data_IF_606859121203
#
_entry.id   IF_606859121203
#
_cell.length_a   1.000
_cell.length_b   1.000
_cell.length_c   1.000
_cell.angle_alpha   90.00
_cell.angle_beta   90.00
_cell.angle_gamma   90.00
#
_symmetry.space_group_name_H-M   'P 1'
#
loop_
_entity.id
_entity.type
_entity.pdbx_description
1 polymer ?
#
# COMPACT_ATOMS: atom_id res chain seq x y z
N UNK A 1 -41.27 8.48 -51.58
CA UNK A 1 -40.97 9.93 -52.62
C UNK A 1 -40.34 10.35 -50.75
N UNK A 2 -41.26 10.62 -49.76
CA UNK A 2 -40.73 10.99 -48.34
C UNK A 2 -39.57 10.78 -47.33
N UNK A 3 -38.83 9.02 -48.24
CA UNK A 3 -37.78 8.64 -47.83
C UNK A 3 -36.38 8.54 -48.26
N UNK A 4 -36.40 9.18 -49.52
CA UNK A 4 -35.19 9.72 -50.17
C UNK A 4 -34.79 11.26 -49.74
N UNK A 5 -35.61 11.96 -49.50
CA UNK A 5 -35.32 13.15 -49.16
C UNK A 5 -34.70 13.07 -47.40
N UNK A 6 -34.38 12.07 -47.05
CA UNK A 6 -34.11 12.26 -45.10
C UNK A 6 -32.18 11.89 -45.38
N UNK A 7 -32.37 10.42 -46.40
CA UNK A 7 -30.68 10.33 -46.53
C UNK A 7 -29.93 11.10 -47.28
N UNK A 8 -30.71 12.07 -47.97
CA UNK A 8 -29.48 12.88 -48.74
C UNK A 8 -29.24 14.28 -47.50
N UNK A 9 -29.96 14.06 -47.13
CA UNK A 9 -29.35 15.76 -45.84
C UNK A 9 -28.48 15.24 -44.87
N UNK A 10 -28.32 13.91 -44.69
CA UNK A 10 -27.33 13.39 -43.81
C UNK A 10 -25.94 13.19 -44.26
N UNK A 11 -25.75 13.16 -45.69
CA UNK A 11 -24.39 12.84 -46.14
C UNK A 11 -24.07 14.69 -46.63
N UNK A 12 -24.59 15.55 -45.99
CA UNK A 12 -24.08 16.44 -46.72
C UNK A 12 -23.52 17.78 -45.48
N UNK A 13 -23.87 16.92 -44.35
CA UNK A 13 -23.07 17.25 -43.47
C UNK A 13 -21.81 17.02 -42.57
N UNK A 14 -21.37 15.74 -43.39
CA UNK A 14 -20.35 14.95 -42.86
C UNK A 14 -18.76 15.53 -44.17
N UNK A 15 -19.19 16.91 -44.77
CA UNK A 15 -18.21 17.48 -45.38
C UNK A 15 -17.65 18.42 -45.44
N UNK A 16 -17.52 19.20 -43.87
CA UNK A 16 -16.55 20.15 -43.65
C UNK A 16 -16.12 20.11 -42.18
N UNK A 17 -15.56 18.84 -42.66
CA UNK A 17 -13.76 18.94 -42.19
C UNK A 17 -12.61 18.19 -42.66
N UNK A 18 -12.23 19.74 -43.61
CA UNK A 18 -10.87 18.96 -43.82
C UNK A 18 -10.33 20.76 -45.14
N UNK A 19 -9.69 21.83 -44.03
CA UNK A 19 -8.57 22.39 -44.52
C UNK A 19 -8.07 23.09 -44.13
N UNK A 20 -6.57 23.62 -43.59
CA UNK A 20 -6.17 24.89 -42.94
C UNK A 20 -6.26 24.99 -41.75
N UNK A 21 -5.37 24.94 -40.37
CA UNK A 21 -3.61 24.82 -41.14
C UNK A 21 -2.82 24.59 -39.71
N UNK A 22 -1.93 23.58 -39.86
CA UNK A 22 -0.67 23.31 -38.95
C UNK A 22 -0.85 24.28 -38.28
N UNK A 23 -0.60 24.07 -36.69
CA UNK A 23 -0.08 24.70 -35.58
C UNK A 23 0.43 23.54 -34.76
N UNK A 24 1.57 23.19 -34.28
CA UNK A 24 2.39 22.30 -33.60
C UNK A 24 2.58 23.17 -32.18
N UNK A 25 1.97 22.63 -30.81
CA UNK A 25 2.30 22.78 -29.92
C UNK A 25 1.95 21.68 -28.74
N UNK A 26 2.49 20.56 -28.19
CA UNK A 26 2.17 19.77 -27.49
C UNK A 26 2.21 21.04 -26.13
N UNK A 27 1.34 20.61 -25.27
CA UNK A 27 0.69 20.67 -23.84
C UNK A 27 0.53 19.64 -23.11
N UNK A 28 0.92 18.38 -22.45
CA UNK A 28 0.55 17.70 -21.70
C UNK A 28 -0.47 18.49 -20.68
N UNK A 29 -1.93 18.21 -20.97
CA UNK A 29 -3.28 18.72 -20.26
C UNK A 29 -3.32 17.98 -18.47
N UNK A 30 -2.54 18.62 -17.89
CA UNK A 30 -2.77 18.48 -16.44
C UNK A 30 -4.65 18.33 -15.85
N UNK A 31 -5.41 17.89 -16.50
CA UNK A 31 -6.90 17.85 -15.62
C UNK A 31 -6.61 18.06 -13.86
N UNK A 32 -6.77 19.12 -13.70
CA UNK A 32 -6.97 19.75 -12.36
C UNK A 32 -8.49 19.12 -11.84
N UNK A 33 -8.85 18.06 -11.03
CA UNK A 33 -10.14 18.03 -10.35
C UNK A 33 -10.29 18.91 -8.90
N UNK A 34 -10.43 20.07 -9.08
CA UNK A 34 -11.09 20.50 -8.18
C UNK A 34 -12.40 20.11 -7.79
N UNK A 35 -12.01 19.83 -6.58
CA UNK A 35 -13.12 18.88 -5.29
C UNK A 35 -13.76 19.75 -4.37
N UNK A 36 -14.34 20.20 -4.39
CA UNK A 36 -15.06 21.64 -3.36
C UNK A 36 -16.15 20.37 -2.49
N UNK A 37 -15.49 19.97 -1.32
CA UNK A 37 -16.23 19.02 -0.52
C UNK A 37 -17.01 20.34 0.53
N UNK A 38 -18.62 20.70 0.47
CA UNK A 38 -19.08 21.29 0.89
C UNK A 38 -19.67 20.54 2.25
N UNK A 39 -19.58 20.42 3.37
CA UNK A 39 -19.94 19.94 4.71
C UNK A 39 -21.50 21.10 4.57
N UNK A 40 -22.47 21.00 4.59
CA UNK A 40 -23.59 21.57 5.24
C UNK A 40 -23.77 21.86 6.37
N UNK A 41 -23.77 22.49 7.41
CA UNK A 41 -25.26 23.19 8.37
C UNK A 41 -25.84 24.40 7.57
N UNK A 42 -27.31 24.33 7.77
CA UNK A 42 -27.63 25.53 6.81
C UNK A 42 -27.74 26.78 6.58
N UNK A 43 -27.49 27.03 4.99
CA UNK A 43 -28.38 28.18 4.44
C UNK A 43 -27.30 28.41 3.48
N UNK A 44 -28.27 28.09 1.95
CA UNK A 44 -27.40 28.41 0.81
C UNK A 44 -27.08 29.83 0.28
N UNK A 45 -25.63 29.32 -0.60
CA UNK A 45 -24.67 30.72 -1.13
C UNK A 45 -24.71 29.07 -2.35
N UNK A 46 -25.42 30.06 -3.48
CA UNK A 46 -24.93 29.11 -5.31
C UNK A 46 -23.87 29.67 -6.09
N UNK A 47 -22.73 28.98 -5.91
CA UNK A 47 -21.46 28.90 -7.26
C UNK A 47 -21.33 27.64 -7.78
N UNK A 48 -21.91 27.90 -9.38
CA UNK A 48 -21.57 26.80 -10.03
C UNK A 48 -22.54 25.85 -10.03
N UNK A 49 -23.78 26.28 -11.25
CA UNK A 49 -24.92 25.23 -11.21
C UNK A 49 -24.51 23.49 -11.59
N UNK A 50 -25.24 23.10 -11.63
CA UNK A 50 -25.99 22.16 -12.01
C UNK A 50 -24.84 20.46 -12.25
N UNK A 51 -24.77 20.16 -11.32
CA UNK A 51 -24.71 18.35 -10.78
C UNK A 51 -23.77 17.94 -10.20
N UNK A 52 -23.55 18.22 -8.83
CA UNK A 52 -23.19 17.25 -7.99
C UNK A 52 -24.13 16.40 -7.14
N UNK A 53 -23.87 15.30 -6.80
CA UNK A 53 -24.51 14.14 -6.18
C UNK A 53 -23.69 14.42 -4.52
N UNK A 54 -24.58 14.25 -3.46
CA UNK A 54 -24.33 14.68 -1.74
C UNK A 54 -23.99 13.42 -1.54
N UNK A 55 -22.41 13.43 -0.92
CA UNK A 55 -22.01 12.46 -0.19
C UNK A 55 -21.91 13.15 1.01
N UNK A 56 -22.39 12.34 1.52
CA UNK A 56 -22.25 12.38 3.63
C UNK A 56 -21.88 11.94 3.93
N UNK A 57 -20.42 11.80 4.62
CA UNK A 57 -19.48 11.26 5.61
C UNK A 57 -20.07 11.66 7.28
N UNK A 58 -20.82 10.62 7.70
CA UNK A 58 -20.95 10.20 9.18
C UNK A 58 -19.51 10.03 9.93
N UNK A 59 -18.43 10.46 10.41
CA UNK A 59 -17.69 9.91 11.24
C UNK A 59 -18.04 9.07 12.24
N UNK A 60 -18.34 8.13 12.14
CA UNK A 60 -17.83 7.51 13.15
C UNK A 60 -16.95 6.84 14.00
N UNK A 61 -16.35 7.09 15.16
CA UNK A 61 -15.50 6.67 15.58
C UNK A 61 -15.61 5.48 16.14
N UNK A 62 -15.11 4.35 15.14
CA UNK A 62 -15.12 2.82 15.64
C UNK A 62 -14.41 2.44 16.47
N UNK A 63 -14.75 2.04 17.93
CA UNK A 63 -14.48 1.10 18.77
C UNK A 63 -14.39 -0.28 18.01
N UNK A 64 -13.62 -1.16 17.85
CA UNK A 64 -13.11 -1.93 16.91
C UNK A 64 -14.78 -2.98 17.05
N UNK A 65 -15.11 -2.46 16.10
CA UNK A 65 -16.31 -4.02 14.87
C UNK A 65 -15.82 -4.66 14.39
N UNK A 66 -16.13 -5.68 14.74
CA UNK A 66 -16.56 -6.86 13.90
C UNK A 66 -17.33 -6.73 12.66
N UNK A 67 -16.25 -6.50 11.47
CA UNK A 67 -16.72 -5.67 10.12
C UNK A 67 -17.58 -6.64 9.51
N UNK A 68 -18.23 -7.38 10.37
CA UNK A 68 -19.24 -8.13 9.57
C UNK A 68 -18.44 -9.59 8.94
N UNK A 69 -17.20 -9.79 9.30
CA UNK A 69 -16.50 -10.88 8.03
C UNK A 69 -16.96 -11.98 8.96
N UNK A 70 -17.30 -13.29 7.97
CA UNK A 70 -17.57 -14.61 9.08
C UNK A 70 -16.09 -15.50 9.49
N UNK A 71 -16.46 -16.22 10.20
CA UNK A 71 -14.76 -16.91 10.71
C UNK A 71 -14.68 -17.79 9.60
N UNK A 72 -13.14 -18.06 9.66
CA UNK A 72 -12.50 -18.44 7.99
C UNK A 72 -13.23 -20.18 8.14
N UNK A 73 -13.58 -20.26 6.97
CA UNK A 73 -14.05 -21.80 6.82
C UNK A 73 -12.43 -22.63 6.12
N UNK A 74 -11.68 -23.84 6.98
CA UNK A 74 -10.66 -23.98 6.67
C UNK A 74 -10.94 -24.84 5.97
N UNK A 75 -12.14 -25.80 5.91
CA UNK A 75 -13.00 -26.64 4.27
C UNK A 75 -12.61 -25.93 3.25
N UNK A 76 -13.35 -24.71 3.21
CA UNK A 76 -13.25 -24.02 1.99
C UNK A 76 -12.37 -23.44 1.40
N UNK A 77 -11.15 -23.56 2.14
CA UNK A 77 -9.51 -23.32 1.92
C UNK A 77 -9.42 -24.10 1.42
N UNK A 78 -9.45 -25.63 1.80
CA UNK A 78 -8.87 -26.79 1.35
C UNK A 78 -9.50 -27.17 0.09
N UNK A 79 -10.80 -27.12 -0.25
CA UNK A 79 -11.11 -27.49 -2.06
C UNK A 79 -11.14 -26.58 -2.80
N UNK A 80 -10.32 -25.22 -2.55
CA UNK A 80 -9.39 -24.13 -3.13
C UNK A 80 -8.04 -24.93 -4.03
N UNK A 81 -7.05 -25.32 -2.22
CA UNK A 81 -6.03 -25.97 -2.33
C UNK A 81 -5.31 -26.58 -3.73
N UNK A 82 -5.13 -25.99 -4.87
CA UNK A 82 -4.06 -27.21 -6.18
C UNK A 82 -3.09 -27.52 -5.30
N UNK A 83 -2.10 -27.00 -4.29
CA UNK A 83 -0.89 -27.17 -4.50
C UNK A 83 -0.36 -28.27 -3.62
N UNK A 84 0.67 -29.10 -3.45
CA UNK A 84 1.20 -30.50 -2.78
C UNK A 84 1.35 -30.43 -1.04
N UNK A 85 1.73 -29.02 -0.77
CA UNK A 85 2.66 -29.07 0.19
C UNK A 85 1.86 -27.68 1.16
N UNK A 86 1.59 -27.03 0.79
CA UNK A 86 1.67 -25.26 1.55
C UNK A 86 -0.09 -25.49 1.65
N UNK A 87 -0.50 -25.59 3.04
CA UNK A 87 -1.96 -25.26 3.56
C UNK A 87 -2.72 -26.52 3.73
N UNK A 88 -1.79 -28.01 3.13
CA UNK A 88 -2.35 -28.68 3.30
C UNK A 88 -2.85 -29.53 4.57
N UNK A 89 -1.94 -29.11 5.53
CA UNK A 89 -2.26 -28.59 7.11
C UNK A 89 -2.39 -27.13 7.63
N UNK A 90 -3.67 -27.23 7.87
CA UNK A 90 -4.22 -25.66 8.46
C UNK A 90 -4.57 -25.95 10.17
N UNK A 91 -3.87 -24.98 10.69
CA UNK A 91 -4.14 -24.95 12.14
C UNK A 91 -5.00 -23.53 12.16
N UNK A 92 -6.40 -23.64 12.69
CA UNK A 92 -7.03 -22.54 12.66
C UNK A 92 -7.23 -21.89 14.44
N UNK A 93 -7.03 -21.05 14.47
CA UNK A 93 -7.11 -20.13 15.91
C UNK A 93 -8.43 -19.05 16.28
N UNK A 94 -9.16 -19.60 16.68
CA UNK A 94 -10.10 -17.70 16.73
C UNK A 94 -9.34 -16.84 17.56
N UNK A 95 -8.48 -16.86 18.53
CA UNK A 95 -7.78 -16.22 19.14
C UNK A 95 -6.17 -16.65 19.23
N UNK A 96 -5.11 -15.78 19.27
CA UNK A 96 -3.96 -16.26 19.57
C UNK A 96 -3.07 -15.29 20.45
N UNK A 97 -1.87 -15.73 20.75
CA UNK A 97 -0.98 -14.57 20.96
C UNK A 97 -0.20 -14.03 19.87
N UNK A 98 0.46 -14.96 18.85
CA UNK A 98 0.97 -14.67 17.51
C UNK A 98 1.05 -16.09 16.93
N UNK A 99 0.53 -16.26 15.72
CA UNK A 99 0.18 -16.60 14.68
C UNK A 99 2.09 -17.65 14.91
N UNK A 100 2.90 -16.71 14.43
CA UNK A 100 4.32 -16.99 14.82
C UNK A 100 4.83 -17.95 15.89
N UNK A 101 4.15 -17.76 17.26
CA UNK A 101 4.78 -18.31 18.80
C UNK A 101 3.92 -19.58 18.34
N UNK A 102 2.80 -19.90 17.34
CA UNK A 102 1.60 -21.24 17.42
C UNK A 102 2.68 -22.26 16.03
N UNK A 103 3.15 -21.74 15.38
CA UNK A 103 3.61 -22.21 14.58
C UNK A 103 5.22 -22.67 15.19
N UNK A 104 5.75 -21.99 15.59
CA UNK A 104 7.06 -21.99 16.24
C UNK A 104 7.26 -23.54 17.33
N UNK A 105 6.12 -23.40 18.22
CA UNK A 105 5.53 -24.52 19.18
C UNK A 105 5.47 -26.05 17.89
N UNK A 106 4.69 -25.66 17.10
CA UNK A 106 4.06 -26.80 15.91
C UNK A 106 5.30 -26.95 15.48
N UNK A 107 6.20 -26.23 15.64
CA UNK A 107 7.59 -26.49 14.37
C UNK A 107 8.67 -27.51 15.11
N UNK A 108 8.59 -27.43 16.50
CA UNK A 108 9.43 -27.92 17.44
C UNK A 108 8.91 -29.37 17.97
N UNK A 109 7.40 -29.33 17.76
CA UNK A 109 6.43 -30.65 18.57
C UNK A 109 6.60 -31.65 17.58
N UNK A 110 6.63 -31.24 15.96
CA UNK A 110 6.35 -32.21 15.07
C UNK A 110 7.72 -32.22 14.09
N UNK A 111 8.39 -31.49 14.31
CA UNK A 111 9.94 -31.71 13.50
C UNK A 111 9.79 -31.28 11.85
N UNK A 112 10.84 -31.30 11.36
CA UNK A 112 10.81 -32.44 9.76
C UNK A 112 11.09 -33.66 9.65
N UNK A 113 9.99 -34.11 8.98
CA UNK A 113 9.37 -33.48 7.48
C UNK A 113 7.90 -32.93 7.47
N UNK A 114 7.57 -33.86 8.79
CA UNK A 114 6.03 -33.33 8.92
C UNK A 114 5.41 -31.85 9.43
N UNK A 115 6.50 -31.33 9.85
CA UNK A 115 5.77 -29.55 10.19
C UNK A 115 5.71 -29.15 8.75
N UNK A 116 6.79 -28.89 8.01
CA UNK A 116 7.03 -28.36 6.38
C UNK A 116 5.12 -27.92 5.92
N UNK A 117 4.96 -26.78 5.25
CA UNK A 117 3.82 -26.79 4.85
C UNK A 117 2.56 -25.80 5.61
N UNK A 118 2.80 -26.45 6.76
CA UNK A 118 1.95 -26.37 7.96
C UNK A 118 1.73 -25.09 8.14
N UNK A 119 0.39 -24.52 7.70
CA UNK A 119 -0.27 -23.12 7.92
C UNK A 119 -1.17 -22.89 9.09
N UNK A 120 -0.55 -22.20 10.15
CA UNK A 120 -1.26 -21.33 11.39
C UNK A 120 -1.83 -20.30 10.85
N UNK A 121 -3.18 -20.27 10.78
CA UNK A 121 -3.58 -19.17 10.72
C UNK A 121 -5.38 -18.53 11.99
N UNK A 122 -4.94 -17.11 11.76
CA UNK A 122 -5.83 -16.79 13.74
C UNK A 122 -6.86 -15.60 12.83
N UNK A 123 -7.76 -15.57 13.20
CA UNK A 123 -9.07 -14.51 13.11
C UNK A 123 -8.30 -13.38 14.12
N UNK A 124 -7.35 -13.05 14.77
CA UNK A 124 -7.19 -11.85 15.98
C UNK A 124 -5.51 -12.38 16.69
N UNK A 125 -5.15 -11.67 16.73
CA UNK A 125 -3.60 -11.88 17.10
C UNK A 125 -3.97 -11.00 18.62
N UNK A 126 -3.09 -11.22 19.93
CA UNK A 126 -3.28 -10.17 21.12
C UNK A 126 -1.70 -9.41 21.13
N UNK A 127 -1.08 -10.20 20.63
CA UNK A 127 0.64 -9.91 20.41
C UNK A 127 0.91 -10.24 18.90
N UNK A 128 0.72 -10.10 17.98
CA UNK A 128 1.17 -9.77 16.68
C UNK A 128 2.44 -8.60 16.57
N UNK A 129 3.16 -9.82 15.79
CA UNK A 129 4.40 -8.84 15.66
C UNK A 129 4.62 -8.49 14.35
N UNK A 130 5.82 -7.58 14.08
CA UNK A 130 6.27 -6.86 12.64
C UNK A 130 7.45 -7.00 12.88
N UNK A 131 8.72 -7.10 11.89
CA UNK A 131 9.95 -6.45 11.57
C UNK A 131 10.17 -5.55 12.79
N UNK A 132 11.84 -5.37 13.45
CA UNK A 132 12.13 -4.79 14.66
C UNK A 132 11.34 -4.44 15.14
N UNK A 133 10.59 -5.46 15.71
CA UNK A 133 10.04 -5.24 17.51
C UNK A 133 9.13 -4.26 16.81
N UNK A 134 8.61 -3.81 15.81
CA UNK A 134 7.25 -3.04 15.49
C UNK A 134 6.29 -3.98 15.82
N UNK A 135 4.75 -3.51 16.45
CA UNK A 135 3.40 -4.08 16.62
C UNK A 135 2.60 -4.52 15.13
N UNK A 136 2.64 -5.12 15.05
CA UNK A 136 1.33 -5.53 13.80
C UNK A 136 -0.28 -5.63 14.24
N UNK A 137 -1.34 -4.28 14.14
CA UNK A 137 -2.31 -4.52 14.51
C UNK A 137 -3.42 -5.78 14.01
N UNK A 138 -3.43 -6.59 15.11
CA UNK A 138 -4.44 -7.84 14.47
C UNK A 138 -5.34 -7.72 14.96
N UNK A 139 -6.31 -6.24 15.63
CA UNK A 139 -7.21 -6.29 15.99
C UNK A 139 -8.79 -6.61 15.08
N UNK A 140 -8.75 -6.33 13.93
CA UNK A 140 -9.80 -7.09 13.03
C UNK A 140 -9.90 -8.45 12.24
N UNK A 141 -11.00 -8.86 12.72
CA UNK A 141 -11.34 -10.10 12.33
C UNK A 141 -10.99 -10.59 10.50
N UNK A 142 -11.58 -9.52 9.88
CA UNK A 142 -11.57 -9.87 8.33
C UNK A 142 -10.04 -9.48 7.45
N UNK A 143 -9.14 -9.27 8.07
CA UNK A 143 -7.85 -9.71 7.56
C UNK A 143 -6.95 -10.90 8.04
N UNK A 144 -6.12 -11.33 7.38
CA UNK A 144 -5.25 -12.34 7.23
C UNK A 144 -4.16 -12.85 8.06
N UNK A 145 -3.93 -13.11 9.03
CA UNK A 145 -2.94 -13.41 10.12
C UNK A 145 -2.37 -14.75 9.87
N UNK A 146 -1.48 -15.08 9.21
CA UNK A 146 -0.77 -16.51 9.39
C UNK A 146 0.81 -16.57 8.95
N UNK A 147 1.24 -17.42 9.61
CA UNK A 147 2.30 -18.20 9.75
C UNK A 147 2.25 -19.66 9.26
N UNK A 148 3.72 -19.65 8.30
CA UNK A 148 3.81 -20.91 7.46
C UNK A 148 5.31 -21.72 8.07
N UNK A 149 4.97 -22.87 8.47
CA UNK A 149 6.15 -23.76 8.71
C UNK A 149 7.09 -24.00 7.33
N UNK A 150 8.07 -23.95 6.85
CA UNK A 150 8.65 -23.94 6.15
C UNK A 150 10.50 -24.66 6.47
N UNK A 151 11.11 -25.67 5.19
CA UNK A 151 12.03 -26.23 5.81
C UNK A 151 13.49 -25.90 4.22
N UNK A 152 14.76 -25.35 5.13
CA UNK A 152 15.38 -25.29 4.53
C UNK A 152 16.73 -25.76 4.44
N UNK A 153 17.59 -25.94 3.48
CA UNK A 153 19.28 -26.12 4.13
C UNK A 153 20.02 -25.73 5.03
N UNK A 154 20.16 -26.33 6.37
CA UNK A 154 20.80 -25.37 6.72
C UNK A 154 22.09 -24.11 6.74
N UNK A 155 22.76 -24.06 5.44
CA UNK A 155 23.43 -23.39 4.98
C UNK A 155 22.90 -21.95 4.40
N UNK A 156 21.25 -22.07 4.28
CA UNK A 156 20.85 -21.56 3.43
C UNK A 156 20.02 -20.93 4.98
N UNK A 157 19.90 -20.69 5.96
CA UNK A 157 19.18 -20.22 7.50
C UNK A 157 19.90 -18.89 7.09
N UNK A 158 20.80 -18.11 6.59
CA UNK A 158 21.29 -17.02 6.88
C UNK A 158 20.42 -15.59 6.72
N UNK A 159 20.58 -14.84 6.72
CA UNK A 159 19.68 -13.39 6.76
C UNK A 159 19.50 -12.95 5.02
N UNK A 160 20.37 -13.43 4.57
CA UNK A 160 19.78 -13.45 2.50
C UNK A 160 18.59 -14.56 2.71
N UNK A 161 18.72 -15.81 3.03
CA UNK A 161 18.21 -16.72 2.81
C UNK A 161 17.16 -16.80 3.59
N UNK A 162 17.15 -16.21 4.45
CA UNK A 162 15.43 -16.03 5.09
C UNK A 162 14.96 -14.63 4.52
N UNK A 163 15.53 -13.50 3.76
CA UNK A 163 14.89 -12.72 3.23
C UNK A 163 14.30 -12.87 1.87
N UNK A 164 15.11 -13.85 1.48
CA UNK A 164 14.65 -14.83 -0.11
C UNK A 164 13.35 -15.04 0.45
N UNK A 165 12.90 -15.70 1.68
CA UNK A 165 12.01 -16.63 1.79
C UNK A 165 10.72 -15.11 1.90
N UNK A 166 10.90 -14.09 2.63
CA UNK A 166 10.18 -12.84 2.25
C UNK A 166 10.11 -12.71 1.45
N UNK A 167 10.73 -12.04 0.28
CA UNK A 167 10.62 -12.10 -1.12
C UNK A 167 9.46 -12.55 -1.53
N UNK A 168 10.40 -14.14 -1.89
CA UNK A 168 9.21 -15.10 -2.43
C UNK A 168 8.02 -15.07 -2.13
N UNK A 169 7.86 -15.15 -0.51
CA UNK A 169 6.08 -15.33 -0.25
C UNK A 169 5.35 -13.58 -0.24
N UNK A 170 6.43 -12.46 -0.32
CA UNK A 170 5.65 -11.26 -1.13
C UNK A 170 5.50 -11.25 -2.57
N UNK A 171 6.10 -11.86 -3.19
CA UNK A 171 5.47 -12.11 -4.63
C UNK A 171 4.65 -12.89 -5.14
N UNK A 172 4.57 -13.90 -4.36
CA UNK A 172 3.19 -14.92 -4.12
C UNK A 172 1.71 -14.14 -3.94
N UNK A 173 1.67 -13.88 -2.33
CA UNK A 173 0.96 -12.42 -1.88
C UNK A 173 0.93 -11.52 -3.18
N UNK A 174 1.64 -11.05 -3.84
CA UNK A 174 1.30 -10.21 -4.91
C UNK A 174 0.40 -10.71 -6.61
N UNK A 175 1.11 -11.65 -6.06
CA UNK A 175 -0.09 -12.43 -7.17
C UNK A 175 -1.25 -12.66 -7.12
N UNK A 176 -1.61 -13.31 -5.87
CA UNK A 176 -2.78 -13.15 -5.50
C UNK A 176 -3.99 -12.07 -5.33
N UNK A 177 -3.02 -10.94 -5.22
CA UNK A 177 -3.65 -9.50 -5.05
C UNK A 177 -4.17 -9.09 -6.42
N UNK A 178 -3.15 -9.22 -7.75
CA UNK A 178 -3.01 -8.95 -8.86
C UNK A 178 -4.17 -9.64 -9.75
N UNK A 179 -5.03 -10.94 -9.39
CA UNK A 179 -5.55 -11.75 -9.92
C UNK A 179 -7.24 -11.28 -9.54
N UNK A 180 -6.71 -10.45 -8.17
CA UNK A 180 -8.67 -9.80 -7.91
C UNK A 180 -9.10 -8.71 -8.11
N UNK A 181 -7.43 -7.87 -9.27
CA UNK A 181 -7.77 -7.01 -10.08
C UNK A 181 -6.67 -5.92 -9.20
N UNK A 182 -6.56 -5.93 -8.05
CA UNK A 182 -5.25 -5.13 -7.43
C UNK A 182 -4.33 -4.26 -8.41
N UNK A 183 -4.42 -4.11 -9.59
CA UNK A 183 -2.87 -4.50 -10.11
C UNK A 183 -1.93 -2.83 -9.82
N UNK A 184 -2.09 -2.00 -9.00
CA UNK A 184 -1.65 -0.96 -8.33
C UNK A 184 -0.82 -1.45 -7.37
N UNK A 185 -0.97 -2.88 -6.71
CA UNK A 185 -0.11 -3.17 -6.18
C UNK A 185 1.30 -3.57 -6.25
N UNK A 186 2.03 -2.83 -5.50
CA UNK A 186 3.83 -3.39 -5.75
C UNK A 186 4.65 -3.47 -4.45
N UNK A 187 5.75 -4.36 -4.78
CA UNK A 187 6.40 -4.76 -3.52
C UNK A 187 7.40 -3.04 -3.31
N UNK A 188 7.25 -3.37 -1.97
CA UNK A 188 8.11 -1.99 -1.37
C UNK A 188 9.00 -3.10 -0.84
N UNK A 189 10.41 -2.56 -0.83
CA UNK A 189 11.80 -2.99 -0.28
C UNK A 189 11.47 -2.41 1.32
N UNK A 190 11.40 -3.46 2.37
CA UNK A 190 12.59 -4.34 2.26
C UNK A 190 11.07 -5.07 2.23
N UNK A 191 10.07 -5.28 3.07
CA UNK A 191 9.13 -6.67 3.06
C UNK A 191 7.99 -6.33 2.71
N UNK A 192 7.59 -5.60 2.40
CA UNK A 192 6.13 -5.09 2.34
C UNK A 192 5.36 -5.13 0.92
N UNK A 193 4.00 -5.23 0.97
CA UNK A 193 3.35 -4.79 -0.27
C UNK A 193 2.30 -4.31 -0.24
N UNK A 194 2.30 -2.33 -0.93
CA UNK A 194 1.75 -1.24 -1.02
C UNK A 194 0.71 -1.27 -2.25
N UNK A 195 -0.19 -0.24 -1.64
CA UNK A 195 -0.89 0.22 -2.95
C UNK A 195 -0.88 1.64 -3.21
N UNK A 196 -0.89 2.26 -3.45
CA UNK A 196 -0.78 4.02 -3.54
C UNK A 196 0.03 4.48 -2.73
N UNK A 197 0.90 3.99 -2.31
CA UNK A 197 2.15 4.70 -0.76
C UNK A 197 1.49 3.83 0.23
N UNK A 198 0.29 3.33 0.58
CA UNK A 198 -0.13 2.83 1.54
C UNK A 198 0.17 1.16 1.86
N UNK A 199 0.34 0.68 3.16
CA UNK A 199 0.46 -0.61 3.37
C UNK A 199 -0.12 -1.50 3.49
N UNK A 200 -0.48 -2.39 2.11
CA UNK A 200 -1.83 -3.73 2.53
C UNK A 200 -1.21 -5.27 2.76
N UNK A 201 0.18 -5.09 3.04
CA UNK A 201 0.65 -6.63 3.58
C UNK A 201 2.33 -6.38 3.84
N UNK A 202 2.80 -7.43 4.67
CA UNK A 202 4.16 -7.85 5.66
C UNK A 202 4.57 -8.44 5.67
N UNK A 203 5.72 -9.04 5.79
CA UNK A 203 6.03 -10.59 5.96
C UNK A 203 7.38 -10.69 7.06
N UNK A 204 7.46 -11.41 7.45
CA UNK A 204 8.48 -11.65 8.67
C UNK A 204 9.13 -13.36 8.29
N UNK A 205 10.07 -13.67 8.88
CA UNK A 205 10.94 -14.66 8.91
C UNK A 205 12.08 -15.16 9.60
N UNK A 206 11.64 -16.13 10.83
CA UNK A 206 12.68 -16.35 11.85
C UNK A 206 12.72 -17.86 12.00
N UNK A 207 14.16 -17.89 12.60
CA UNK A 207 14.23 -19.50 12.57
C UNK A 207 13.84 -20.11 13.60
N UNK A 208 13.40 -21.27 13.55
CA UNK A 208 13.09 -22.22 14.18
C UNK A 208 14.32 -22.93 14.77
N UNK A 209 14.90 -22.88 15.93
CA UNK A 209 16.20 -23.97 16.30
C UNK A 209 15.80 -25.17 15.94
N UNK A 210 16.98 -25.97 15.48
CA UNK A 210 17.25 -27.64 15.30
C UNK A 210 16.18 -28.21 16.16
N UNK A 211 16.03 -29.14 15.33
CA UNK A 211 15.06 -30.53 15.72
C UNK A 211 16.43 -31.04 16.25
N UNK A 212 16.68 -31.10 17.63
CA UNK A 212 17.59 -32.06 18.42
C UNK A 212 17.24 -33.21 17.98
N UNK A 213 16.14 -33.47 17.84
CA UNK A 213 15.54 -34.89 17.92
C UNK A 213 15.93 -36.06 16.77
N UNK A 214 16.58 -35.60 15.68
CA UNK A 214 17.07 -36.29 14.37
C UNK A 214 18.00 -36.65 14.22
N UNK A 215 19.34 -37.20 14.83
CA UNK A 215 21.04 -36.78 14.49
C UNK A 215 21.44 -37.21 12.93
N UNK A 216 20.18 -37.75 12.23
CA UNK A 216 20.25 -37.68 10.92
C UNK A 216 20.28 -36.44 9.99
N UNK A 217 19.31 -35.81 10.50
CA UNK A 217 18.80 -34.29 9.92
C UNK A 217 19.56 -33.36 9.98
N UNK A 218 20.67 -33.27 10.60
CA UNK A 218 21.20 -31.84 10.97
C UNK A 218 21.40 -31.05 9.89
N UNK A 219 21.40 -31.32 9.08
CA UNK A 219 21.10 -30.50 7.45
C UNK A 219 19.82 -29.82 6.90
N UNK A 220 18.78 -29.79 8.00
CA UNK A 220 17.88 -28.98 7.74
C UNK A 220 17.44 -28.38 8.36
N UNK A 221 16.98 -26.80 8.72
CA UNK A 221 16.67 -26.06 9.21
C UNK A 221 15.00 -25.64 9.15
N UNK A 222 13.89 -24.89 9.97
CA UNK A 222 12.60 -24.98 9.82
C UNK A 222 12.86 -23.54 10.24
N UNK A 223 11.99 -22.47 9.75
CA UNK A 223 12.10 -21.45 9.17
C UNK A 223 10.11 -21.18 9.08
N UNK A 224 10.01 -19.97 10.41
CA UNK A 224 8.47 -19.38 10.65
C UNK A 224 8.35 -18.75 9.47
N UNK A 225 7.65 -18.34 8.74
CA UNK A 225 7.26 -17.71 7.96
C UNK A 225 5.82 -16.70 8.31
N UNK A 226 6.30 -15.37 8.97
CA UNK A 226 4.24 -14.75 9.04
C UNK A 226 4.35 -13.73 7.88
N UNK A 227 3.02 -14.01 7.89
CA UNK A 227 2.09 -12.91 6.47
C UNK A 227 1.12 -12.23 7.17
N UNK A 228 1.13 -11.01 7.19
CA UNK A 228 -0.04 -10.26 7.87
C UNK A 228 -0.38 -9.29 6.44
N UNK A 229 -1.80 -9.69 5.96
CA UNK A 229 -2.51 -9.38 4.52
C UNK A 229 -4.22 -8.41 5.59
N UNK A 230 -3.81 -6.93 5.05
CA UNK A 230 -5.50 -6.49 5.29
C UNK A 230 -6.19 -7.01 4.12
N UNK A 231 -7.30 -7.18 4.62
CA UNK A 231 -8.16 -8.28 3.20
C UNK A 231 -9.35 -7.07 3.44
N UNK A 232 -10.36 -7.63 4.65
CA UNK A 232 -11.78 -6.66 4.62
C UNK A 232 -11.54 -6.00 5.51
N UNK A 233 -11.18 -5.65 6.56
CA UNK A 233 -10.76 -4.51 7.22
C UNK A 233 -11.10 -2.69 6.64
N UNK A 234 -12.32 -2.30 6.82
CA UNK A 234 -12.13 -0.70 6.50
C UNK A 234 -11.32 0.41 7.41
N UNK A 235 -10.02 0.27 6.78
CA UNK A 235 -8.90 1.03 7.32
C UNK A 235 -9.03 2.24 6.72
N UNK A 236 -9.56 2.84 5.97
CA UNK A 236 -9.67 4.17 5.31
C UNK A 236 -10.68 5.34 6.96
N UNK A 237 -11.80 4.50 7.67
CA UNK A 237 -12.34 4.78 8.86
C UNK A 237 -11.04 4.90 9.90
N UNK A 238 -9.91 4.28 10.15
CA UNK A 238 -9.06 4.30 11.21
C UNK A 238 -8.42 5.10 10.83
N UNK A 239 -8.38 6.47 12.30
CA UNK A 239 -8.06 7.82 12.08
C UNK A 239 -6.34 7.70 12.64
N UNK A 240 -5.69 6.59 13.18
CA UNK A 240 -4.39 6.36 13.19
C UNK A 240 -3.99 5.13 11.73
N UNK A 241 -4.57 4.70 11.15
CA UNK A 241 -3.86 3.64 9.75
C UNK A 241 -4.52 4.29 8.57
N UNK A 242 -5.48 5.67 8.19
CA UNK A 242 -5.77 5.78 6.84
C UNK A 242 -4.76 6.34 6.40
N UNK A 243 -3.90 6.91 6.90
CA UNK A 243 -2.41 7.49 6.16
C UNK A 243 -1.12 6.29 6.16
N UNK A 244 -1.60 5.04 6.40
CA UNK A 244 -0.24 4.25 7.05
C UNK A 244 -1.02 2.90 6.11
N UNK A 245 -1.79 2.77 6.17
CA UNK A 245 -2.55 1.16 5.20
C UNK A 245 -4.07 1.48 4.84
N UNK A 246 -3.90 0.67 4.07
CA UNK A 246 -4.92 -0.15 3.29
C UNK A 246 -5.32 -1.34 2.90
N UNK A 247 -6.45 -1.97 2.39
CA UNK A 247 -6.63 -2.96 2.53
C UNK A 247 -7.73 -3.65 1.15
N UNK A 248 -7.53 -4.73 1.01
CA UNK A 248 -8.22 -5.21 -0.35
C UNK A 248 -9.60 -4.78 -0.33
N UNK A 249 -10.17 -4.79 0.70
CA UNK A 249 -11.47 -4.30 0.17
C UNK A 249 -11.40 -2.98 0.36
N UNK A 250 -10.62 -1.84 0.92
CA UNK A 250 -10.10 -0.35 0.54
C UNK A 250 -10.15 -0.38 -1.06
N UNK A 251 -9.42 -1.56 -1.60
CA UNK A 251 -9.04 -0.80 -2.99
C UNK A 251 -9.80 -1.20 -4.00
N UNK A 252 -10.46 -2.49 -3.41
CA UNK A 252 -11.79 -3.39 -4.14
C UNK A 252 -13.51 -2.35 -4.25
N UNK A 253 -13.15 -1.03 -3.87
CA UNK A 253 -14.34 0.44 -3.40
C UNK A 253 -15.30 -0.41 -2.51
N UNK A 254 -14.87 -1.03 -1.53
CA UNK A 254 -15.42 -1.17 -0.39
C UNK A 254 -16.23 -3.22 -0.39
N UNK A 255 -15.86 -3.62 -1.54
CA UNK A 255 -16.53 -5.00 -1.76
C UNK A 255 -16.11 -5.71 -0.91
N UNK A 256 -16.21 -6.49 -0.40
CA UNK A 256 -15.75 -8.32 0.34
C UNK A 256 -15.09 -8.99 -0.19
N UNK A 257 -13.93 -9.27 -0.18
CA UNK A 257 -13.08 -10.30 -0.33
C UNK A 257 -13.28 -11.92 0.02
N UNK A 258 -13.64 -12.83 -0.92
CA UNK A 258 -13.83 -13.91 -0.17
C UNK A 258 -12.25 -14.78 0.52
N UNK A 259 -12.24 -14.31 1.64
CA UNK A 259 -10.88 -14.56 2.42
C UNK A 259 -10.61 -16.10 2.01
N UNK A 260 -11.25 -17.33 1.97
CA UNK A 260 -10.72 -18.52 1.82
C UNK A 260 -10.18 -18.68 0.28
N UNK A 261 -10.70 -18.20 -0.53
CA UNK A 261 -10.25 -18.42 -2.00
C UNK A 261 -8.97 -17.58 -2.21
N UNK A 262 -8.88 -16.04 -1.32
CA UNK A 262 -7.80 -15.37 -1.70
C UNK A 262 -6.61 -16.06 -0.84
N UNK A 263 -6.76 -16.97 0.33
CA UNK A 263 -5.86 -17.57 0.63
C UNK A 263 -5.44 -18.46 0.54
N UNK A 264 -6.52 -19.43 0.24
CA UNK A 264 -5.85 -20.96 -1.06
C UNK A 264 -5.10 -19.97 -1.99
N UNK A 265 -5.28 -18.93 -2.99
CA UNK A 265 -4.25 -18.81 -3.63
C UNK A 265 -3.08 -18.65 -3.57
N UNK A 266 -3.32 -17.65 -2.07
CA UNK A 266 -1.80 -17.05 -1.67
C UNK A 266 -0.84 -18.25 -1.52
N UNK A 267 -1.49 -19.77 -0.68
CA UNK A 267 -0.42 -20.84 -0.18
C UNK A 267 -0.27 -21.29 -2.05
N UNK A 268 -1.03 -21.54 -3.27
CA UNK A 268 -0.61 -22.32 -4.50
C UNK A 268 0.61 -21.07 -5.08
N UNK A 269 0.15 -19.72 -4.86
CA UNK A 269 1.05 -19.05 -5.73
C UNK A 269 2.55 -18.94 -4.57
N UNK A 270 2.76 -18.99 -3.08
CA UNK A 270 3.94 -19.51 -2.55
C UNK A 270 4.57 -21.05 -2.67
N UNK A 271 3.90 -21.73 -2.95
CA UNK A 271 4.15 -23.35 -3.68
C UNK A 271 4.99 -23.11 -4.72
N UNK A 272 4.40 -22.37 -5.81
CA UNK A 272 5.51 -22.27 -7.32
C UNK A 272 6.71 -20.95 -6.94
N UNK A 273 6.47 -20.31 -5.98
CA UNK A 273 7.39 -19.00 -5.63
C UNK A 273 8.44 -19.88 -5.14
N UNK A 274 8.09 -20.94 -4.19
CA UNK A 274 9.27 -21.51 -3.25
C UNK A 274 10.49 -21.95 -4.01
N UNK A 275 10.07 -22.64 -5.68
CA UNK A 275 10.82 -23.29 -6.50
C UNK A 275 11.74 -22.39 -7.21
N UNK A 276 11.88 -21.09 -7.48
CA UNK A 276 12.20 -20.12 -7.79
C UNK A 276 13.42 -20.03 -7.86
N UNK A 277 14.48 -19.40 -8.37
CA UNK A 277 15.81 -19.57 -8.37
C UNK A 277 16.09 -17.96 -7.89
N UNK A 278 17.41 -17.64 -7.16
CA UNK A 278 17.46 -16.32 -6.24
C UNK A 278 17.40 -15.55 -7.05
N UNK A 279 17.92 -15.33 -9.04
CA UNK A 279 18.04 -14.70 -10.10
C UNK A 279 16.52 -14.18 -10.38
N UNK A 280 15.44 -15.30 -10.50
CA UNK A 280 14.36 -14.95 -11.06
C UNK A 280 13.75 -14.45 -10.09
N UNK A 281 13.45 -14.38 -8.71
CA UNK A 281 13.19 -14.05 -7.84
C UNK A 281 13.52 -12.69 -7.81
N UNK A 282 14.88 -11.96 -7.50
CA UNK A 282 15.51 -10.73 -7.55
C UNK A 282 14.88 -10.17 -8.86
N UNK A 283 14.83 -10.33 -10.31
CA UNK A 283 14.57 -9.79 -11.33
C UNK A 283 13.04 -9.23 -11.02
N UNK A 284 12.28 -10.36 -11.02
CA UNK A 284 10.59 -10.16 -10.62
C UNK A 284 10.25 -9.22 -9.56
N UNK A 285 11.59 -9.00 -8.33
CA UNK A 285 11.36 -8.68 -7.27
C UNK A 285 11.51 -6.99 -8.22
N UNK A 286 12.40 -6.86 -8.25
CA UNK A 286 13.15 -5.48 -8.92
C UNK A 286 12.12 -4.94 -9.70
N UNK A 287 11.47 -5.59 -10.62
CA UNK A 287 10.64 -5.22 -11.63
C UNK A 287 8.97 -4.54 -11.03
N UNK A 288 8.74 -5.31 -9.94
CA UNK A 288 7.42 -4.87 -8.77
C UNK A 288 8.45 -3.96 -7.66
N UNK A 289 9.50 -3.78 -7.32
CA UNK A 289 9.11 -2.88 -6.77
C UNK A 289 8.95 -1.62 -6.69
N UNK A 290 8.58 -0.51 -5.76
CA UNK A 290 8.29 0.62 -5.32
C UNK A 290 9.12 1.55 -5.83
N UNK A 291 10.37 1.50 -5.64
CA UNK A 291 11.73 1.94 -6.08
C UNK A 291 12.21 1.57 -6.91
N UNK A 292 12.13 2.60 -8.08
CA UNK A 292 13.14 2.44 -9.64
C UNK A 292 14.02 3.14 -9.73
N UNK A 293 15.19 2.57 -10.32
CA UNK A 293 16.59 3.80 -10.23
C UNK A 293 16.24 4.98 -11.29
N UNK A 294 16.97 5.73 -9.91
CA UNK A 294 16.90 7.43 -10.54
C UNK A 294 15.48 8.23 -9.46
N UNK A 295 15.02 7.93 -9.02
CA UNK A 295 13.68 7.82 -8.05
C UNK A 295 14.60 8.30 -6.95
N UNK A 296 14.50 9.69 -6.74
CA UNK A 296 14.13 10.46 -5.18
C UNK A 296 13.70 9.39 -3.76
N UNK A 297 14.64 9.44 -2.96
CA UNK A 297 14.02 8.32 -1.35
C UNK A 297 14.53 9.43 -0.15
N UNK A 298 13.84 9.54 0.82
CA UNK A 298 13.96 9.66 1.98
C UNK A 298 14.25 8.47 2.43
N UNK A 299 15.78 8.28 3.44
CA UNK A 299 16.42 7.15 3.95
C UNK A 299 16.83 7.38 5.34
N UNK A 300 15.62 6.47 6.29
CA UNK A 300 16.15 6.75 7.53
C UNK A 300 17.44 5.50 7.70
N UNK A 301 18.67 6.28 8.54
CA UNK A 301 19.40 4.97 8.82
C UNK A 301 19.72 5.06 10.20
N UNK A 302 19.33 3.23 10.81
CA UNK A 302 19.07 2.88 11.86
C UNK A 302 20.43 2.69 12.82
N UNK A 303 21.22 2.51 11.95
CA UNK A 303 22.69 2.74 12.69
C UNK A 303 23.26 3.78 13.03
N UNK A 304 23.05 4.68 12.30
CA UNK A 304 23.77 5.97 12.61
C UNK A 304 22.65 7.09 13.44
N UNK A 305 21.00 6.95 13.39
CA UNK A 305 20.30 7.25 13.33
C UNK A 305 20.12 8.90 13.23
N UNK A 306 19.85 8.34 11.85
CA UNK A 306 19.25 9.98 10.87
C UNK A 306 18.49 9.70 9.73
N UNK A 307 17.85 10.68 9.21
CA UNK A 307 17.12 10.77 8.09
C UNK A 307 18.34 11.59 6.47
N UNK A 308 17.88 11.15 5.34
CA UNK A 308 19.10 11.91 4.48
C UNK A 308 17.81 11.17 3.02
N UNK A 309 18.25 12.21 2.13
CA UNK A 309 18.05 12.33 0.93
C UNK A 309 18.80 11.51 -0.22
N UNK A 310 18.48 10.47 -0.93
CA UNK A 310 19.15 9.60 -1.96
C UNK A 310 18.46 9.26 -2.92
N UNK A 311 19.30 9.10 -4.30
CA UNK A 311 18.51 8.60 -5.60
C UNK A 311 18.62 6.54 -5.07
N UNK A 312 17.93 6.37 -5.44
CA UNK A 312 17.74 4.68 -5.47
C UNK A 312 18.02 4.49 -6.72
N UNK A 313 19.48 3.25 -6.89
CA UNK A 313 20.30 2.90 -7.86
C UNK A 313 19.68 1.37 -8.32
N UNK A 314 19.60 0.36 -7.10
CA UNK A 314 19.31 -0.84 -7.27
C UNK A 314 18.60 -1.74 -6.11
N UNK A 315 18.93 -2.76 -6.26
CA UNK A 315 18.77 -4.14 -5.09
C UNK A 315 20.03 -5.11 -5.84
N UNK A 316 20.69 -5.15 -5.02
CA UNK A 316 21.43 -6.48 -5.48
C UNK A 316 20.85 -8.01 -5.01
N UNK A 317 21.83 -9.18 -5.28
CA UNK A 317 21.43 -10.63 -4.78
C UNK A 317 21.38 -11.23 -3.35
N UNK A 318 22.33 -10.06 -2.81
CA UNK A 318 22.58 -10.55 -1.52
C UNK A 318 21.02 -9.33 -0.63
N UNK A 319 20.27 -8.85 -1.68
CA UNK A 319 18.94 -7.48 -1.02
C UNK A 319 19.23 -6.78 -0.11
N UNK A 320 20.67 -6.29 -0.74
CA UNK A 320 21.21 -4.71 -0.52
C UNK A 320 20.79 -3.86 -1.03
N UNK A 321 20.24 -2.88 -0.73
CA UNK A 321 19.92 -1.61 -1.55
C UNK A 321 21.06 -0.83 -1.42
N UNK A 322 20.90 -0.48 -3.20
CA UNK A 322 22.27 0.91 -3.66
C UNK A 322 21.94 2.35 -3.60
N UNK A 323 22.26 3.12 -2.79
CA UNK A 323 21.74 4.39 -3.30
C UNK A 323 22.93 5.29 -3.84
N UNK A 324 22.68 6.30 -4.95
CA UNK A 324 23.31 7.57 -5.15
C UNK A 324 23.17 8.66 -4.45
N UNK A 325 23.82 9.81 -4.95
CA UNK A 325 23.57 10.88 -4.51
C UNK A 325 23.86 11.28 -3.22
N UNK A 326 24.15 10.64 -2.51
CA UNK A 326 24.57 10.56 -0.67
C UNK A 326 24.87 12.51 -0.59
N UNK A 327 24.53 12.65 0.75
CA UNK A 327 25.09 13.58 1.50
C UNK A 327 27.05 13.54 1.94
N UNK A 328 27.56 14.22 1.83
CA UNK A 328 29.13 14.30 2.23
C UNK A 328 28.91 13.38 3.37
N UNK A 329 30.12 12.54 3.36
CA UNK A 329 30.45 11.70 4.83
C UNK A 329 29.34 10.65 4.77
N UNK A 330 28.95 10.03 4.36
CA UNK A 330 27.36 9.13 4.05
C UNK A 330 28.18 8.33 3.79
N UNK A 331 28.35 8.13 2.40
CA UNK A 331 28.85 7.09 1.07
C UNK A 331 30.17 7.33 0.54
N UNK A 332 30.78 6.17 0.29
CA UNK A 332 31.80 5.92 -0.27
C UNK A 332 32.62 7.71 -0.96
N UNK A 333 33.82 7.28 -2.12
CA UNK A 333 33.85 8.65 -2.79
C UNK A 333 33.29 8.75 -4.32
N UNK A 334 32.22 8.11 -4.72
CA UNK A 334 31.67 8.04 -5.75
C UNK A 334 29.76 8.68 -5.37
N UNK A 335 30.32 8.96 -3.72
CA UNK A 335 28.77 9.48 -3.54
C UNK A 335 27.48 8.76 -3.22
N UNK A 336 28.06 6.97 -2.66
CA UNK A 336 27.15 5.96 -3.15
C UNK A 336 27.49 5.14 -1.37
N UNK A 337 26.37 4.73 -1.33
CA UNK A 337 26.07 3.71 -0.17
C UNK A 337 25.30 2.52 -0.61
N UNK A 338 25.63 1.00 0.22
CA UNK A 338 25.22 0.19 0.01
C UNK A 338 24.65 -0.36 1.52
N UNK A 339 23.11 -1.00 1.76
CA UNK A 339 23.22 -1.51 2.90
C UNK A 339 21.52 -2.58 2.85
N UNK A 340 21.57 -3.15 3.96
CA UNK A 340 20.62 -4.33 3.81
C UNK A 340 19.25 -3.55 4.81
N UNK A 341 18.26 -4.05 5.44
CA UNK A 341 16.97 -4.23 5.88
C UNK A 341 17.23 -4.14 7.39
N UNK A 342 18.44 -4.48 7.91
CA UNK A 342 18.93 -3.86 9.09
C UNK A 342 19.02 -2.54 9.07
N UNK A 343 19.71 -1.94 8.50
CA UNK A 343 20.16 -0.38 8.48
C UNK A 343 19.62 0.75 7.44
N UNK A 344 18.82 0.12 6.77
CA UNK A 344 17.62 1.58 5.89
C UNK A 344 16.50 0.95 5.62
N UNK A 345 15.69 1.98 5.94
CA UNK A 345 14.23 2.09 5.61
C UNK A 345 13.73 3.00 4.49
N UNK A 346 13.26 3.11 3.16
CA UNK A 346 13.16 3.95 2.37
C UNK A 346 11.48 4.49 2.65
N UNK A 347 11.58 5.67 1.82
CA UNK A 347 10.45 6.17 1.54
C UNK A 347 10.40 7.30 0.16
N UNK A 348 9.29 7.27 -0.33
CA UNK A 348 9.55 7.84 -1.92
C UNK A 348 9.56 9.30 -1.22
N UNK A 349 10.31 10.49 -1.61
CA UNK A 349 10.28 11.78 -2.10
C UNK A 349 9.00 12.02 -2.90
N UNK A 350 7.93 12.99 -1.95
CA UNK A 350 6.55 12.95 -2.25
C UNK A 350 7.24 14.35 -3.85
N UNK A 351 6.70 14.32 -4.67
CA UNK A 351 6.94 15.28 -5.86
C UNK A 351 6.01 16.19 -6.02
N UNK A 352 4.91 15.86 -5.39
CA UNK A 352 3.48 16.67 -5.55
C UNK A 352 2.80 17.14 -4.30
N UNK A 353 2.13 17.93 -3.92
CA UNK A 353 1.58 18.42 -3.27
C UNK A 353 0.29 18.71 -3.22
N UNK A 354 -1.06 17.89 -2.56
CA UNK A 354 -2.81 18.47 -2.14
C UNK A 354 -2.90 19.16 -0.92
N UNK A 355 -3.08 20.50 -1.17
CA UNK A 355 -3.32 21.40 -0.21
C UNK A 355 -4.66 21.43 0.22
N UNK A 356 -5.46 21.55 1.46
CA UNK A 356 -6.34 21.76 2.28
C UNK A 356 -6.06 23.56 2.44
N UNK A 357 -7.04 23.83 2.02
CA UNK A 357 -7.10 25.27 2.08
C UNK A 357 -7.75 25.55 3.86
N UNK A 358 -7.22 26.25 4.10
CA UNK A 358 -7.51 26.66 6.42
C UNK A 358 -7.28 28.04 6.00
N UNK A 359 -8.71 28.73 7.10
CA UNK A 359 -8.55 30.07 7.14
C UNK A 359 -7.44 30.27 8.27
N UNK A 360 -6.48 31.27 8.71
CA UNK A 360 -5.81 32.35 9.59
C UNK A 360 -6.19 31.30 11.22
N UNK A 361 -7.62 31.36 11.46
CA UNK A 361 -8.17 30.66 12.85
C UNK A 361 -7.39 29.35 13.51
N UNK A 362 -7.06 28.84 12.32
CA UNK A 362 -6.32 27.33 12.14
C UNK A 362 -7.31 26.13 11.56
N UNK A 363 -7.76 24.91 11.69
CA UNK A 363 -8.08 24.00 11.19
C UNK A 363 -9.34 23.54 11.66
N UNK A 364 -10.47 23.71 10.87
CA UNK A 364 -11.49 23.44 11.42
C UNK A 364 -12.16 22.14 11.49
N UNK A 365 -12.94 21.05 11.96
CA UNK A 365 -13.54 20.02 12.25
C UNK A 365 -13.62 19.40 10.47
N UNK A 366 -14.23 20.41 9.70
CA UNK A 366 -14.52 20.04 8.30
C UNK A 366 -12.80 19.98 7.46
N UNK A 367 -12.00 21.13 8.03
CA UNK A 367 -10.37 20.75 6.94
C UNK A 367 -10.22 19.25 7.57
N UNK A 368 -10.24 19.15 8.65
CA UNK A 368 -9.53 17.70 9.67
C UNK A 368 -10.11 16.68 8.54
N UNK A 369 -11.62 16.67 8.39
CA UNK A 369 -12.20 15.60 8.01
C UNK A 369 -11.79 15.63 6.48
N UNK A 370 -11.80 16.70 5.29
CA UNK A 370 -11.36 16.33 4.34
C UNK A 370 -9.95 16.26 4.35
N UNK A 371 -8.96 16.68 4.87
CA UNK A 371 -7.63 16.41 5.07
C UNK A 371 -7.39 14.94 5.42
N UNK A 372 -8.24 14.17 6.43
CA UNK A 372 -7.94 12.54 6.89
C UNK A 372 -8.89 11.54 5.57
N UNK A 373 -9.43 12.33 4.93
CA UNK A 373 -10.22 11.83 3.60
C UNK A 373 -9.08 11.43 2.69
N UNK A 374 -8.38 12.53 2.63
CA UNK A 374 -7.51 12.62 0.99
C UNK A 374 -6.11 11.91 1.76
N UNK A 375 -5.70 11.94 2.94
CA UNK A 375 -4.37 11.09 3.63
C UNK A 375 -4.58 9.24 2.72
N UNK A 376 -6.02 9.21 2.74
CA UNK A 376 -6.66 7.73 2.57
C UNK A 376 -6.54 7.50 1.24
N UNK A 377 -7.08 8.70 0.45
CA UNK A 377 -7.29 8.16 -0.70
C UNK A 377 -5.84 9.10 -1.83
N UNK A 378 -5.12 10.01 -1.60
CA UNK A 378 -4.59 9.99 -2.57
C UNK A 378 -3.07 8.84 -2.67
N UNK A 379 -2.33 8.85 -3.87
CA UNK A 379 -1.25 8.23 -3.76
C UNK A 379 0.38 8.62 -2.97
N UNK A 380 0.08 8.52 -1.47
CA UNK A 380 1.20 8.64 -0.73
C UNK A 380 2.63 8.34 -1.12
N UNK A 381 3.18 7.54 -2.37
CA UNK A 381 4.41 7.63 -2.78
C UNK A 381 4.42 8.92 -3.59
N UNK A 382 3.39 9.14 -4.11
CA UNK A 382 3.15 10.66 -4.93
C UNK A 382 2.83 12.06 -4.27
N UNK A 383 2.17 11.81 -3.78
CA UNK A 383 1.40 13.28 -3.13
C UNK A 383 1.52 13.17 -1.65
N UNK A 384 1.64 14.56 -1.38
CA UNK A 384 1.98 14.59 0.53
C UNK A 384 0.38 15.73 0.52
N UNK A 385 -0.78 15.03 1.68
CA UNK A 385 -1.46 16.35 1.91
C UNK A 385 -0.76 16.94 2.86
N UNK A 386 -1.29 18.39 2.98
CA UNK A 386 -0.38 19.24 3.79
C UNK A 386 -1.93 20.78 3.81
N UNK A 387 -1.91 21.14 4.89
CA UNK A 387 -2.47 22.38 4.68
C UNK A 387 -2.13 23.42 4.58
N UNK A 388 -2.63 24.13 3.84
CA UNK A 388 -2.37 25.65 3.46
C UNK A 388 -2.96 26.96 3.96
N UNK A 389 -2.36 27.78 4.61
CA UNK A 389 -3.14 29.18 5.32
C UNK A 389 -3.57 29.91 4.30
N UNK A 390 -4.34 30.77 4.85
CA UNK A 390 -4.69 32.12 3.98
C UNK A 390 -3.60 32.84 3.87
N UNK A 391 -2.58 33.23 5.22
CA UNK A 391 -1.65 34.19 5.20
C UNK A 391 -0.21 33.73 4.29
N UNK A 392 -0.25 32.35 3.54
CA UNK A 392 0.92 32.02 2.69
C UNK A 392 0.60 32.14 1.14
N UNK A 393 -0.99 32.16 1.20
CA UNK A 393 -1.57 32.42 -0.67
C UNK A 393 -0.61 33.41 -1.57
N UNK A 394 -0.56 34.49 -0.34
CA UNK A 394 0.31 35.88 -1.64
C UNK A 394 1.54 35.21 -2.04
N UNK A 395 2.12 34.35 -1.59
CA UNK A 395 3.92 34.30 -1.93
C UNK A 395 3.81 33.57 -2.90
N UNK A 396 2.34 32.80 -3.37
CA UNK A 396 2.72 32.29 -4.83
C UNK A 396 3.55 30.53 -4.89
N UNK A 397 4.50 30.57 -3.90
CA UNK A 397 5.52 29.68 -4.15
C UNK A 397 4.63 28.07 -3.32
N UNK A 398 3.46 28.31 -3.12
CA UNK A 398 2.88 26.83 -2.27
C UNK A 398 1.99 25.90 -4.00
N UNK A 399 2.25 27.42 -5.14
CA UNK A 399 1.54 26.92 -6.37
C UNK A 399 2.22 26.00 -7.53
N UNK A 400 3.62 26.06 -7.27
CA UNK A 400 4.89 25.59 -7.91
C UNK A 400 4.75 24.01 -8.22
N UNK A 401 4.45 23.19 -6.87
CA UNK A 401 4.01 21.57 -6.92
C UNK A 401 2.55 21.31 -6.36
N UNK A 402 1.86 22.40 -6.76
CA UNK A 402 0.36 22.06 -6.07
C UNK A 402 0.03 21.03 -7.18
N UNK A 403 -0.80 19.79 -7.23
CA UNK A 403 -1.55 18.89 -7.91
C UNK A 403 -3.09 19.20 -7.69
N UNK A 404 -3.44 19.55 -6.01
CA UNK A 404 -5.21 19.72 -5.92
C UNK A 404 -4.69 20.57 -4.53
N UNK A 405 -5.97 21.93 -4.86
CA UNK A 405 -6.22 22.56 -3.71
C UNK A 405 -8.06 22.10 -3.44
N UNK A 406 -7.98 21.48 -2.23
CA UNK A 406 -9.55 21.17 -1.98
C UNK A 406 -9.81 22.47 -0.77
N UNK A 407 -10.79 23.28 -1.33
CA UNK A 407 -11.40 24.06 -0.32
C UNK A 407 -12.15 23.77 0.95
N UNK A 408 -11.43 23.90 2.00
CA UNK A 408 -12.27 23.62 3.48
C UNK A 408 -13.74 24.37 3.54
N UNK A 409 -14.24 24.41 5.16
CA UNK A 409 -15.01 25.64 5.52
C UNK A 409 -14.62 26.66 5.46
N UNK A 410 -14.89 27.69 4.33
CA UNK A 410 -14.38 29.36 4.99
C UNK A 410 -16.04 30.19 5.18
N UNK A 411 -16.70 29.69 6.22
CA UNK A 411 -17.83 30.50 6.57
C UNK A 411 -16.92 31.31 7.72
N UNK A 412 -15.85 30.62 8.28
CA UNK A 412 -14.88 32.14 8.85
C UNK A 412 -13.85 33.05 8.57
N UNK A 413 -13.66 32.84 7.19
CA UNK A 413 -13.29 33.77 6.52
C UNK A 413 -13.84 35.13 6.31
N UNK A 414 -13.02 36.45 6.43
CA UNK A 414 -13.42 37.47 6.17
C UNK A 414 -13.39 37.76 4.29
N UNK A 415 -14.16 38.30 3.90
CA UNK A 415 -14.68 39.28 2.64
C UNK A 415 -13.59 38.99 1.48
N UNK A 416 -12.53 39.99 2.48
CA UNK A 416 -10.82 39.83 1.62
C UNK A 416 -10.03 38.42 1.57
N UNK A 417 -10.40 37.61 2.36
CA UNK A 417 -9.95 36.51 2.34
C UNK A 417 -10.36 35.44 1.65
N UNK A 418 -11.56 35.71 1.28
CA UNK A 418 -12.27 34.66 0.34
C UNK A 418 -12.20 34.98 -0.97
N UNK A 419 -12.00 36.41 -1.10
CA UNK A 419 -11.96 37.03 -2.59
C UNK A 419 -10.62 36.41 -2.96
N UNK A 420 -9.34 36.41 -1.91
CA UNK A 420 -8.26 36.25 -2.69
C UNK A 420 -8.09 34.20 -2.68
N UNK A 421 -9.25 33.24 -1.77
CA UNK A 421 -8.99 31.95 -1.83
C UNK A 421 -9.91 31.74 -3.22
N UNK A 422 -10.65 32.58 -3.57
CA UNK A 422 -11.75 32.58 -5.14
C UNK A 422 -10.59 32.86 -6.35
N UNK A 423 -9.42 34.17 -6.35
CA UNK A 423 -8.89 34.52 -7.01
C UNK A 423 -7.81 32.95 -7.04
N UNK A 424 -7.64 32.76 -6.58
CA UNK A 424 -5.98 31.79 -6.46
C UNK A 424 -6.58 30.49 -6.93
N UNK A 425 -8.50 30.31 -7.10
CA UNK A 425 -8.36 29.09 -7.22
C UNK A 425 -8.89 29.17 -8.63
N UNK A 426 -9.65 30.14 -8.89
CA UNK A 426 -9.18 30.71 -10.35
C UNK A 426 -8.18 30.51 -11.04
N UNK A 427 -7.01 31.04 -10.50
CA UNK A 427 -5.76 30.97 -11.23
C UNK A 427 -4.90 29.90 -11.15
N UNK A 428 -5.59 28.68 -10.45
CA UNK A 428 -5.21 27.24 -10.31
C UNK A 428 -6.02 25.99 -11.35
N UNK A 429 -7.30 26.63 -11.48
CA UNK A 429 -7.80 26.10 -13.05
C UNK A 429 -7.20 26.50 -14.59
#
# INVERSE_FOLDING_TARGET
RRQRHMEAKAKSKTAHHSQMSKETATATALSIVLVVLRTYDSEAVDIFGDRVHPFTFTLVMAMAANDGSPSLDVGKVKSVLTGRCVGRNIVYKQITGSTMDDARTLAMEEGYPHAHGTVVVAERQTQGRGAKDHKWDSSNSGNIYMSIVLSQPRHSSTFQGRFTLEVKACLAVLQAVHDLGVTKAVCKWPNDIWVRGHKLAGFLAEVCSHSATDPSNQETSLIILGIGINVNADLRRSAALARLATSLRCELGGKMVDRETFLANVCNHLEDTLDWSLAACLETFQRQNLFQSGLSVTVHDFQADRNFEAVFSSIEDDWEVCLTDVPAGIGDEHGSVKGNSRRFSLRPCCTQNVFVCCGDAGPSPSVHAIRHALDGLVDSSVYNVDTLYTKQMPSDEWQEKTALLAVGDVSSLGVEERSMVEKSVQHQI
#
